data_IF_102446942839
#
_entry.id   IF_102446942839
#
_cell.length_a   1.000
_cell.length_b   1.000
_cell.length_c   1.000
_cell.angle_alpha   90.00
_cell.angle_beta   90.00
_cell.angle_gamma   90.00
#
_symmetry.space_group_name_H-M   'P 1'
#
loop_
_entity.id
_entity.type
_entity.pdbx_description
1 polymer ?
#
# COMPACT_ATOMS: atom_id res chain seq x y z
N UNK A 1 0.27 20.22 0.31
CA UNK A 1 0.23 21.32 0.94
C UNK A 1 0.90 22.73 -0.30
N UNK A 2 0.54 24.02 -0.12
CA UNK A 2 1.15 25.30 -0.80
C UNK A 2 1.35 26.11 0.28
N UNK A 3 2.60 26.89 -0.15
CA UNK A 3 3.16 27.99 0.98
C UNK A 3 3.64 29.52 -0.41
N UNK A 4 3.42 30.26 -0.17
CA UNK A 4 2.95 31.78 -0.33
C UNK A 4 4.92 32.35 -0.54
N UNK A 5 5.68 31.90 0.04
CA UNK A 5 7.43 31.80 -0.37
C UNK A 5 8.17 30.43 -0.61
N UNK A 6 8.90 30.61 -1.48
CA UNK A 6 9.76 29.17 -1.99
C UNK A 6 10.91 29.00 -1.16
N UNK A 7 10.69 28.98 -0.07
CA UNK A 7 11.96 28.65 0.87
C UNK A 7 11.67 27.18 1.04
N UNK A 8 13.17 26.58 0.63
CA UNK A 8 13.68 25.43 0.88
C UNK A 8 13.21 24.47 2.36
N UNK A 9 13.15 25.19 3.29
CA UNK A 9 12.91 24.63 4.68
C UNK A 9 10.97 24.28 4.95
N UNK A 10 10.26 25.03 3.90
CA UNK A 10 8.93 24.32 3.59
C UNK A 10 9.04 23.59 2.71
N UNK A 11 9.39 23.48 1.75
CA UNK A 11 9.66 21.74 0.98
C UNK A 11 10.01 20.72 1.94
N UNK A 12 11.26 20.90 3.19
CA UNK A 12 11.87 19.80 3.95
C UNK A 12 10.98 19.65 4.70
N UNK A 13 10.08 20.64 5.60
CA UNK A 13 9.29 20.27 6.43
C UNK A 13 8.05 19.39 5.71
N UNK A 14 7.22 19.83 4.64
CA UNK A 14 6.67 19.24 4.18
C UNK A 14 6.80 17.65 3.44
N UNK A 15 7.62 17.57 3.18
CA UNK A 15 8.19 16.09 3.10
C UNK A 15 8.50 15.19 4.13
N UNK A 16 8.63 16.08 4.95
CA UNK A 16 8.96 15.07 6.64
C UNK A 16 7.51 14.88 7.25
N UNK A 17 6.61 15.41 7.18
CA UNK A 17 4.99 15.91 7.39
C UNK A 17 4.95 14.70 6.50
N UNK A 18 4.97 13.94 5.34
CA UNK A 18 4.52 12.82 4.70
C UNK A 18 3.89 13.42 3.37
N UNK A 19 3.73 14.78 3.33
CA UNK A 19 3.84 15.08 1.97
C UNK A 19 3.93 14.57 0.89
N UNK A 20 3.19 14.12 -0.10
CA UNK A 20 3.50 13.50 -1.42
C UNK A 20 4.24 14.20 -2.47
N UNK A 21 3.69 15.94 -2.68
CA UNK A 21 3.68 16.64 -3.51
C UNK A 21 3.44 17.96 -3.05
N UNK A 22 4.08 19.17 -3.49
CA UNK A 22 4.58 20.20 -3.11
C UNK A 22 4.74 20.89 -4.38
N UNK A 23 3.94 22.32 -3.65
CA UNK A 23 3.62 23.53 -5.39
C UNK A 23 4.11 24.82 -4.43
N UNK A 24 4.95 25.23 -5.52
CA UNK A 24 5.43 27.03 -4.67
C UNK A 24 4.23 27.98 -5.40
N UNK A 25 3.82 28.65 -4.80
CA UNK A 25 2.72 30.03 -5.73
C UNK A 25 4.29 31.21 -6.24
N UNK A 26 3.75 31.51 -7.47
CA UNK A 26 2.38 31.18 -8.36
C UNK A 26 3.00 30.06 -8.79
N UNK A 27 1.63 29.55 -9.00
CA UNK A 27 1.60 27.88 -10.00
C UNK A 27 0.64 28.23 -11.15
N UNK A 28 0.90 27.70 -12.35
CA UNK A 28 -0.01 27.12 -12.95
C UNK A 28 -0.84 26.56 -13.15
N UNK A 29 -2.76 26.80 -14.21
CA UNK A 29 -3.58 25.07 -13.55
C UNK A 29 -2.38 23.90 -14.22
N UNK A 30 -1.40 24.55 -15.19
CA UNK A 30 -1.23 23.06 -15.86
C UNK A 30 0.26 22.22 -14.72
N UNK A 31 0.70 23.17 -13.91
CA UNK A 31 1.72 22.45 -12.58
C UNK A 31 0.31 21.45 -12.11
N UNK A 32 -0.81 22.47 -11.05
CA UNK A 32 -1.30 21.94 -10.77
C UNK A 32 -2.16 20.41 -11.17
N UNK A 33 -2.76 20.63 -12.26
CA UNK A 33 -3.35 18.99 -13.11
C UNK A 33 -2.24 18.25 -13.51
N UNK A 34 -1.03 18.50 -13.67
CA UNK A 34 -0.07 17.57 -14.08
C UNK A 34 0.24 17.03 -12.36
N UNK A 35 0.77 17.90 -11.48
CA UNK A 35 0.67 17.20 -9.87
C UNK A 35 -0.26 16.25 -9.33
N UNK A 36 -1.77 16.74 -10.14
CA UNK A 36 -2.56 15.90 -9.38
C UNK A 36 -3.01 14.68 -10.02
N UNK A 37 -2.57 14.67 -11.40
CA UNK A 37 -2.18 13.04 -11.81
C UNK A 37 -1.08 12.34 -11.73
N UNK A 38 -0.09 13.11 -11.10
CA UNK A 38 1.04 12.86 -10.60
C UNK A 38 1.03 11.90 -9.37
N UNK A 39 0.29 12.21 -8.73
CA UNK A 39 0.20 11.76 -7.44
C UNK A 39 -1.24 10.82 -7.27
N UNK A 40 -2.16 10.96 -8.00
CA UNK A 40 -2.96 10.04 -8.16
C UNK A 40 -2.42 8.57 -8.91
N UNK A 41 -1.55 8.69 -9.87
CA UNK A 41 -0.51 7.87 -9.95
C UNK A 41 0.21 6.72 -9.10
N UNK A 42 1.27 7.52 -8.66
CA UNK A 42 1.82 7.17 -7.44
C UNK A 42 0.86 6.46 -6.25
N UNK A 43 -0.52 7.50 -5.82
CA UNK A 43 -1.02 6.96 -5.02
C UNK A 43 -1.76 4.85 -5.45
N UNK A 44 -2.30 4.93 -7.01
CA UNK A 44 -2.74 3.89 -7.86
C UNK A 44 -2.16 2.29 -7.22
N UNK A 45 -0.41 3.35 -7.66
CA UNK A 45 0.69 2.09 -7.00
C UNK A 45 0.81 1.93 -5.89
N UNK A 46 0.44 2.44 -5.09
CA UNK A 46 0.92 2.37 -3.15
C UNK A 46 -0.49 1.75 -2.56
N UNK A 47 -1.31 1.84 -3.41
CA UNK A 47 -3.23 0.91 -2.93
C UNK A 47 -3.29 0.65 -3.86
N UNK A 48 -2.79 -1.17 -3.89
CA UNK A 48 -3.64 -2.18 -4.85
C UNK A 48 -4.94 -1.84 -4.27
N UNK A 49 -5.83 -1.98 -5.24
CA UNK A 49 -7.33 -1.42 -4.82
C UNK A 49 -7.61 -2.49 -3.79
N UNK A 50 -8.31 -1.95 -2.45
CA UNK A 50 -8.94 -3.30 -1.68
C UNK A 50 -9.90 -3.63 -2.25
N UNK A 51 -10.17 -4.99 -2.68
CA UNK A 51 -10.71 -6.00 -3.58
C UNK A 51 -12.18 -5.52 -2.59
N UNK A 52 -12.71 -4.67 -2.76
CA UNK A 52 -14.38 -4.83 -2.63
C UNK A 52 -15.24 -5.79 -2.98
N UNK A 53 -15.28 -6.52 -2.46
CA UNK A 53 -16.38 -8.23 -2.65
C UNK A 53 -17.37 -7.39 -3.42
N UNK A 54 -17.79 -7.93 -4.70
CA UNK A 54 -18.69 -7.58 -5.50
C UNK A 54 -20.09 -8.64 -4.44
N UNK A 55 -20.80 -8.28 -3.58
CA UNK A 55 -22.13 -8.79 -2.96
C UNK A 55 -22.23 -10.04 -4.43
N UNK A 56 -22.90 -10.83 -4.02
CA UNK A 56 -23.10 -11.49 -4.99
C UNK A 56 -24.66 -11.67 -5.06
N UNK A 57 -25.06 -11.14 -6.25
CA UNK A 57 -26.30 -11.06 -7.07
C UNK A 57 -25.97 -12.20 -7.91
N UNK A 58 -26.94 -13.01 -7.11
CA UNK A 58 -27.73 -14.53 -7.31
C UNK A 58 -27.87 -14.55 -8.68
N UNK A 59 -27.47 -15.48 -9.28
CA UNK A 59 -27.93 -15.72 -11.30
C UNK A 59 -26.99 -15.51 -12.17
N UNK A 60 -26.85 -16.02 -13.24
CA UNK A 60 -27.18 -17.77 -14.07
C UNK A 60 -26.27 -17.87 -14.70
N UNK A 61 -25.91 -19.65 -15.10
CA UNK A 61 -25.20 -20.08 -16.16
C UNK A 61 -24.09 -20.28 -16.06
N UNK A 62 -23.51 -20.72 -15.46
CA UNK A 62 -22.21 -21.45 -16.00
C UNK A 62 -22.08 -22.60 -17.42
N UNK A 63 -21.22 -22.11 -18.02
CA UNK A 63 -20.89 -22.93 -19.29
C UNK A 63 -20.47 -24.22 -18.62
N UNK A 64 -20.47 -25.39 -19.28
CA UNK A 64 -20.12 -26.41 -19.02
C UNK A 64 -18.77 -26.81 -19.69
N UNK A 65 -17.28 -26.51 -18.56
CA UNK A 65 -15.95 -26.48 -18.99
C UNK A 65 -14.99 -25.89 -18.89
N UNK A 66 -15.26 -25.02 -17.74
CA UNK A 66 -14.21 -23.74 -17.17
C UNK A 66 -14.53 -24.58 -16.18
N UNK A 67 -13.06 -24.12 -15.31
CA UNK A 67 -12.73 -25.29 -13.65
C UNK A 67 -13.22 -23.83 -12.87
N UNK A 68 -13.81 -24.91 -12.13
CA UNK A 68 -15.09 -23.87 -11.40
C UNK A 68 -13.64 -23.05 -10.28
N UNK A 69 -13.71 -21.93 -10.30
CA UNK A 69 -12.94 -21.27 -9.25
C UNK A 69 -13.92 -20.96 -8.25
N UNK A 70 -13.26 -21.95 -7.01
CA UNK A 70 -13.78 -22.36 -5.70
C UNK A 70 -13.16 -21.11 -5.09
N UNK A 71 -13.75 -20.22 -4.63
CA UNK A 71 -12.93 -19.05 -3.91
C UNK A 71 -12.52 -19.74 -2.66
N UNK A 72 -10.88 -19.61 -2.94
CA UNK A 72 -10.03 -20.13 -1.48
C UNK A 72 -10.35 -19.42 -0.39
N UNK A 73 -10.35 -20.01 0.93
CA UNK A 73 -10.75 -19.14 2.02
C UNK A 73 -9.50 -17.82 2.01
N UNK A 74 -9.92 -16.81 1.92
CA UNK A 74 -9.29 -15.31 1.93
C UNK A 74 -8.19 -15.47 3.06
N UNK A 75 -7.03 -15.75 2.36
CA UNK A 75 -5.78 -15.42 3.46
C UNK A 75 -5.35 -13.99 4.17
N UNK A 76 -5.04 -13.53 5.59
CA UNK A 76 -5.01 -12.17 5.54
C UNK A 76 -3.46 -11.94 5.59
N UNK A 77 -3.43 -10.86 4.92
CA UNK A 77 -2.14 -10.11 4.64
C UNK A 77 -1.52 -8.84 5.43
N UNK A 78 -0.61 -9.52 6.03
CA UNK A 78 0.26 -8.32 7.39
C UNK A 78 1.64 -7.65 6.72
N UNK A 79 1.40 -6.39 6.26
CA UNK A 79 2.66 -5.86 6.27
C UNK A 79 3.49 -5.44 7.24
N UNK A 80 4.87 -5.49 7.58
CA UNK A 80 5.59 -4.84 8.31
C UNK A 80 6.68 -3.85 7.85
N UNK A 81 6.37 -2.41 7.56
CA UNK A 81 7.74 -1.73 6.85
C UNK A 81 8.07 -1.25 8.29
N UNK A 82 9.48 -0.51 7.82
CA UNK A 82 9.48 0.83 8.50
C UNK A 82 11.13 1.67 7.36
N UNK A 83 10.99 2.54 7.50
CA UNK A 83 11.76 3.39 7.07
C UNK A 83 13.02 4.02 7.22
N UNK A 84 13.58 3.23 8.69
CA UNK A 84 14.57 3.44 8.85
C UNK A 84 15.84 1.63 9.48
N UNK A 85 16.78 1.43 8.89
CA UNK A 85 17.55 -0.03 9.33
C UNK A 85 17.67 0.03 10.74
N UNK A 86 17.37 -1.03 11.21
CA UNK A 86 17.55 -1.53 12.60
C UNK A 86 16.12 -1.32 13.45
N UNK A 87 14.97 -0.29 12.96
CA UNK A 87 13.79 -0.49 13.64
C UNK A 87 13.08 -1.90 14.11
N UNK A 88 13.87 -3.20 13.66
CA UNK A 88 13.32 -4.34 14.25
C UNK A 88 12.33 -5.14 13.50
N UNK A 89 12.09 -4.57 12.01
CA UNK A 89 11.16 -4.83 11.46
C UNK A 89 10.80 -6.89 11.24
N UNK A 90 12.49 -7.41 11.08
CA UNK A 90 12.72 -8.92 10.93
C UNK A 90 12.15 -9.34 11.91
N UNK A 91 12.91 -8.55 13.32
CA UNK A 91 12.30 -9.18 14.78
C UNK A 91 11.14 -9.38 15.24
N UNK A 92 9.97 -8.45 14.72
CA UNK A 92 8.74 -8.37 15.09
C UNK A 92 8.09 -9.32 13.89
N UNK A 93 8.50 -9.20 12.86
CA UNK A 93 7.88 -10.20 11.46
C UNK A 93 7.79 -11.86 12.15
N UNK A 94 9.36 -12.28 12.35
CA UNK A 94 9.68 -13.41 13.11
C UNK A 94 8.92 -13.70 14.17
N UNK A 95 8.20 -13.24 14.81
CA UNK A 95 7.78 -13.08 16.40
C UNK A 95 6.75 -13.32 16.43
N UNK A 96 5.61 -12.51 15.52
CA UNK A 96 4.35 -12.31 15.04
C UNK A 96 4.13 -13.53 14.30
N UNK A 97 5.07 -14.25 13.42
CA UNK A 97 4.40 -15.33 12.85
C UNK A 97 4.32 -16.37 13.36
N UNK A 98 5.14 -16.81 14.37
CA UNK A 98 5.27 -17.97 15.26
C UNK A 98 4.19 -17.58 16.21
N UNK A 99 4.02 -16.88 16.74
CA UNK A 99 2.48 -16.41 17.48
C UNK A 99 1.31 -16.40 17.00
N UNK A 100 1.15 -16.06 15.88
CA UNK A 100 -0.33 -16.15 15.11
C UNK A 100 -0.16 -17.37 15.10
N UNK A 101 0.92 -18.22 14.41
CA UNK A 101 0.30 -19.93 14.08
C UNK A 101 0.28 -20.26 15.53
N UNK A 102 0.49 -20.14 16.64
CA UNK A 102 0.47 -20.66 18.29
C UNK A 102 -1.29 -20.09 18.20
N UNK A 103 -1.12 -19.26 18.31
CA UNK A 103 -2.23 -18.35 19.14
C UNK A 103 -3.98 -19.19 17.88
N UNK A 104 -3.68 -18.91 16.62
CA UNK A 104 -4.52 -19.40 16.17
C UNK A 104 -4.81 -20.71 15.13
N UNK A 105 -3.85 -21.73 15.60
CA UNK A 105 -3.43 -22.59 14.87
C UNK A 105 -3.95 -22.94 13.12
N UNK A 106 -3.95 -21.56 12.86
CA UNK A 106 -3.76 -21.29 11.13
C UNK A 106 -2.76 -21.48 10.72
N UNK A 107 -2.77 -21.73 9.05
CA UNK A 107 -1.14 -21.94 8.48
C UNK A 107 -1.14 -20.22 8.05
N UNK A 108 0.17 -20.28 8.79
CA UNK A 108 1.03 -18.65 8.25
C UNK A 108 2.44 -18.71 7.08
N UNK A 109 2.22 -17.99 6.83
CA UNK A 109 3.66 -18.11 5.74
C UNK A 109 4.48 -16.21 6.28
N UNK A 110 5.78 -16.67 6.17
CA UNK A 110 6.40 -15.28 6.29
C UNK A 110 7.30 -15.10 5.14
N UNK A 111 7.31 -13.64 4.60
CA UNK A 111 8.28 -13.61 3.54
C UNK A 111 8.80 -12.57 4.00
N UNK A 112 10.46 -12.94 3.40
CA UNK A 112 11.14 -10.95 3.39
C UNK A 112 11.25 -10.91 1.95
N UNK A 113 10.54 -9.47 1.95
CA UNK A 113 10.87 -8.79 0.59
C UNK A 113 11.64 -7.82 0.39
N UNK A 114 12.89 -7.84 0.68
CA UNK A 114 14.14 -7.11 0.73
C UNK A 114 14.62 -7.36 -0.44
N UNK A 115 13.87 -7.00 -1.65
CA UNK A 115 14.48 -7.91 -2.94
C UNK A 115 16.08 -6.62 -3.52
N UNK A 116 16.39 -5.72 -2.28
CA UNK A 116 17.61 -5.19 -3.21
C UNK A 116 18.46 -4.71 -1.80
N UNK A 117 19.91 -5.43 -1.51
CA UNK A 117 20.84 -5.59 -0.95
C UNK A 117 20.46 -5.91 0.39
N UNK A 118 19.55 -6.66 0.92
CA UNK A 118 19.25 -7.06 2.16
C UNK A 118 18.50 -6.61 3.46
#
# INVERSE_FOLDING_TARGET
MMSVQSEADYLRRSMLAGAVDFLTKPFTSEELSSSIHRVHEMGAKRHPKPMVSPEPEMGTTVAPGAPAYTPSPEGKLLLIYSPKGGAGCSTLAANLAIALAQVTSKKVALVDASLQFG
#
